data_IF_211883014439
#
_entry.id   IF_211883014439
#
_cell.length_a   1.000
_cell.length_b   1.000
_cell.length_c   1.000
_cell.angle_alpha   90.00
_cell.angle_beta   90.00
_cell.angle_gamma   90.00
#
_symmetry.space_group_name_H-M   'P 1'
#
loop_
_entity.id
_entity.type
_entity.pdbx_description
1 polymer ?
#
# COMPACT_ATOMS: atom_id res chain seq x y z
N UNK A 1 28.54 29.86 8.20
CA UNK A 1 28.56 28.45 8.89
C UNK A 1 27.90 27.22 8.22
N UNK A 2 28.82 26.44 8.14
CA UNK A 2 28.96 25.30 7.11
C UNK A 2 27.71 24.52 7.97
N UNK A 3 27.19 24.09 6.64
CA UNK A 3 25.84 23.14 7.00
C UNK A 3 26.61 21.66 6.70
N UNK A 4 27.30 20.92 7.37
CA UNK A 4 28.27 19.82 7.21
C UNK A 4 27.27 18.92 8.06
N UNK A 5 26.40 19.29 8.77
CA UNK A 5 25.57 17.88 9.70
C UNK A 5 24.34 17.48 8.96
N UNK A 6 24.45 17.17 8.07
CA UNK A 6 23.24 16.18 7.23
C UNK A 6 23.93 14.87 7.55
N UNK A 7 23.67 14.15 8.15
CA UNK A 7 23.85 12.44 7.83
C UNK A 7 23.78 11.90 7.03
N UNK A 8 24.55 11.35 6.80
CA UNK A 8 23.87 10.90 5.12
C UNK A 8 22.93 9.94 4.95
N UNK A 9 21.99 9.87 4.12
CA UNK A 9 21.32 8.25 4.09
C UNK A 9 21.66 7.48 3.77
N UNK A 10 20.94 6.52 4.27
CA UNK A 10 21.69 4.94 4.16
C UNK A 10 21.03 4.88 2.69
N UNK A 11 20.96 3.72 2.16
CA UNK A 11 20.60 2.92 1.22
C UNK A 11 19.07 2.73 1.46
N UNK A 12 18.30 2.11 0.79
CA UNK A 12 16.97 1.54 1.10
C UNK A 12 17.10 0.20 1.51
N UNK A 13 16.75 -0.66 2.87
CA UNK A 13 16.81 -1.67 3.49
C UNK A 13 15.38 -2.52 3.64
N UNK A 14 15.34 -3.83 3.95
CA UNK A 14 14.52 -4.78 4.34
C UNK A 14 15.00 -4.98 5.26
N UNK A 15 13.58 -5.20 5.89
CA UNK A 15 13.19 -5.59 7.48
C UNK A 15 12.11 -6.26 7.16
N UNK A 16 12.76 -7.45 8.61
CA UNK A 16 11.62 -7.90 8.77
C UNK A 16 11.10 -8.35 10.36
N UNK A 17 10.22 -8.38 10.82
CA UNK A 17 9.98 -7.72 12.44
C UNK A 17 8.56 -8.30 12.85
N UNK A 18 8.53 -8.95 13.73
CA UNK A 18 7.49 -9.59 14.54
C UNK A 18 6.75 -8.40 15.44
N UNK A 19 5.24 -9.08 15.53
CA UNK A 19 4.62 -8.01 15.73
C UNK A 19 3.61 -8.09 17.18
N UNK A 20 3.21 -7.71 17.44
CA UNK A 20 2.01 -8.28 18.37
C UNK A 20 0.37 -9.08 17.72
N UNK A 21 0.22 -9.83 18.11
CA UNK A 21 -1.02 -10.65 17.99
C UNK A 21 -1.98 -9.83 17.55
N UNK A 22 -2.80 -10.01 15.79
CA UNK A 22 -3.76 -9.48 15.46
C UNK A 22 -4.86 -10.12 15.34
N UNK A 23 -5.91 -9.39 15.97
CA UNK A 23 -7.37 -9.82 16.02
C UNK A 23 -8.04 -8.88 15.04
N UNK A 24 -8.68 -9.68 13.80
CA UNK A 24 -9.39 -9.10 12.69
C UNK A 24 -10.32 -8.38 13.26
N UNK A 25 -11.27 -7.49 12.56
CA UNK A 25 -12.53 -6.53 12.29
C UNK A 25 -13.65 -8.04 12.73
N UNK A 26 -13.81 -8.58 11.53
CA UNK A 26 -14.19 -9.59 10.98
C UNK A 26 -14.20 -11.57 11.85
N UNK A 27 -13.74 -11.01 12.77
CA UNK A 27 -12.95 -12.37 13.80
C UNK A 27 -11.76 -12.72 13.37
N UNK A 28 -11.08 -13.78 13.64
CA UNK A 28 -9.77 -14.86 13.87
C UNK A 28 -9.08 -13.93 14.30
N UNK A 29 -7.47 -14.42 14.68
CA UNK A 29 -6.54 -13.53 15.12
C UNK A 29 -5.27 -13.78 14.45
N UNK A 30 -4.77 -13.45 13.61
CA UNK A 30 -3.20 -13.60 13.50
C UNK A 30 -2.05 -13.97 14.01
N UNK A 31 -1.58 -14.66 14.30
CA UNK A 31 -0.83 -15.41 15.22
C UNK A 31 0.12 -16.16 14.88
N UNK A 32 1.62 -16.24 14.80
CA UNK A 32 2.36 -15.14 14.83
C UNK A 32 1.77 -13.85 13.64
N UNK A 33 2.08 -12.71 13.88
CA UNK A 33 1.71 -11.46 13.19
C UNK A 33 3.39 -10.73 13.01
N UNK A 34 3.68 -10.98 12.06
CA UNK A 34 4.97 -10.47 11.30
C UNK A 34 4.71 -8.93 10.03
N UNK A 35 5.06 -8.24 10.03
CA UNK A 35 5.65 -7.34 9.00
C UNK A 35 7.10 -7.32 8.49
N UNK A 36 7.02 -7.42 6.90
CA UNK A 36 8.26 -7.15 6.07
C UNK A 36 7.96 -5.54 5.49
N UNK A 37 8.92 -4.79 5.58
CA UNK A 37 9.11 -3.67 5.05
C UNK A 37 10.29 -3.03 4.48
N UNK A 38 10.08 -1.93 3.60
CA UNK A 38 11.36 -1.31 3.45
C UNK A 38 11.24 0.31 4.31
N UNK A 39 12.86 0.56 4.80
CA UNK A 39 12.73 1.19 5.03
C UNK A 39 13.91 2.16 4.43
N UNK A 40 14.24 3.65 4.49
CA UNK A 40 14.89 4.46 3.63
C UNK A 40 15.13 6.23 4.33
N UNK A 41 16.34 6.11 5.46
CA UNK A 41 16.31 7.15 6.00
C UNK A 41 17.88 7.65 6.39
N UNK A 42 17.50 8.26 7.63
CA UNK A 42 19.47 8.52 8.44
C UNK A 42 19.86 6.96 8.60
N UNK A 43 20.76 6.92 8.75
CA UNK A 43 21.96 5.92 9.09
C UNK A 43 22.11 5.64 10.63
N UNK A 44 21.80 6.77 11.69
CA UNK A 44 21.30 6.42 12.75
C UNK A 44 20.31 5.85 13.47
N UNK A 45 19.34 5.10 12.40
CA UNK A 45 17.96 4.41 12.67
C UNK A 45 18.45 3.24 12.46
N UNK A 46 19.29 2.68 11.33
CA UNK A 46 20.35 1.38 11.62
C UNK A 46 20.56 0.52 12.57
N UNK A 47 20.99 1.15 13.59
CA UNK A 47 20.89 0.18 14.47
C UNK A 47 19.76 -0.74 15.40
N UNK A 48 18.80 0.67 15.64
CA UNK A 48 17.92 -0.01 16.39
C UNK A 48 16.94 -0.95 15.30
N UNK A 49 17.18 -0.67 14.13
CA UNK A 49 16.03 -1.53 12.88
C UNK A 49 16.53 -3.01 12.92
N UNK A 50 18.03 -2.79 12.71
CA UNK A 50 18.86 -4.30 12.76
C UNK A 50 18.53 -4.94 14.44
N UNK A 51 18.51 -4.33 15.33
CA UNK A 51 17.83 -5.03 16.35
C UNK A 51 16.86 -5.63 16.93
N UNK A 52 15.82 -5.04 16.14
CA UNK A 52 14.54 -5.32 16.31
C UNK A 52 14.68 -6.60 15.32
N UNK A 53 15.28 -6.39 13.98
CA UNK A 53 15.14 -7.55 12.98
C UNK A 53 15.63 -8.60 13.77
N UNK A 54 16.86 -8.69 13.89
CA UNK A 54 17.28 -9.71 14.94
C UNK A 54 16.90 -10.66 15.74
N UNK A 55 16.08 -10.00 16.77
CA UNK A 55 15.08 -10.61 17.71
C UNK A 55 14.22 -11.42 17.06
N UNK A 56 13.97 -11.05 15.62
CA UNK A 56 12.94 -11.88 15.01
C UNK A 56 13.49 -13.16 14.42
N UNK A 57 14.71 -13.59 13.72
CA UNK A 57 15.41 -14.50 12.88
C UNK A 57 15.76 -15.25 15.07
N UNK A 58 16.45 -14.72 15.74
CA UNK A 58 16.66 -15.56 17.10
C UNK A 58 15.55 -16.10 17.35
N UNK A 59 13.89 -16.01 17.34
CA UNK A 59 12.64 -16.77 17.72
C UNK A 59 11.80 -17.42 17.11
N UNK A 60 12.49 -17.24 15.59
CA UNK A 60 11.94 -18.15 14.60
C UNK A 60 11.93 -19.51 15.26
N UNK A 61 13.30 -19.83 15.65
CA UNK A 61 13.37 -21.29 16.41
C UNK A 61 12.93 -21.89 17.41
N UNK A 62 12.19 -21.10 17.91
CA UNK A 62 11.51 -21.38 19.82
C UNK A 62 10.04 -20.74 19.46
N UNK A 63 8.76 -21.12 19.58
CA UNK A 63 7.94 -21.43 19.83
C UNK A 63 6.91 -19.67 20.25
N UNK A 64 6.18 -19.93 20.58
CA UNK A 64 4.83 -18.51 21.10
C UNK A 64 5.54 -17.68 22.01
N UNK A 65 5.66 -15.96 21.51
CA UNK A 65 5.95 -15.31 21.89
C UNK A 65 4.96 -14.87 23.18
N UNK A 66 5.21 -14.28 24.21
CA UNK A 66 4.56 -13.91 25.68
C UNK A 66 3.84 -12.36 24.87
N UNK A 67 2.67 -12.31 25.22
CA UNK A 67 2.14 -10.72 25.39
C UNK A 67 3.55 -9.55 26.49
N UNK A 68 4.25 -10.06 27.22
CA UNK A 68 5.06 -9.80 28.01
C UNK A 68 6.36 -9.53 27.29
N UNK A 69 6.56 -10.40 26.13
CA UNK A 69 7.89 -9.71 25.07
C UNK A 69 7.79 -8.72 24.59
N UNK A 70 6.64 -8.57 23.80
CA UNK A 70 6.15 -7.59 22.94
C UNK A 70 6.34 -5.93 23.58
N UNK A 71 5.75 -6.20 25.09
CA UNK A 71 5.49 -5.22 26.41
C UNK A 71 7.04 -4.49 26.16
N UNK A 72 8.30 -5.77 26.38
CA UNK A 72 9.85 -5.39 26.44
C UNK A 72 10.25 -4.60 25.14
N UNK A 73 9.34 -4.63 23.91
CA UNK A 73 10.05 -3.86 23.21
C UNK A 73 9.90 -2.32 23.34
N UNK A 74 8.63 -1.64 23.96
CA UNK A 74 7.84 -0.86 24.07
C UNK A 74 8.63 -0.11 25.49
N UNK A 75 9.29 -0.72 26.30
CA UNK A 75 9.65 -0.47 27.43
C UNK A 75 11.76 -0.22 26.60
N UNK A 76 12.10 -0.05 25.87
CA UNK A 76 13.38 0.10 25.68
C UNK A 76 13.41 1.76 24.59
N UNK A 77 14.29 2.38 25.87
CA UNK A 77 14.54 4.06 25.30
C UNK A 77 15.05 4.51 24.10
N UNK A 78 15.29 3.58 23.37
CA UNK A 78 15.74 3.91 21.57
C UNK A 78 14.50 3.44 20.78
N UNK A 79 13.67 4.72 20.57
CA UNK A 79 13.13 5.00 19.58
C UNK A 79 13.24 5.60 18.41
N UNK A 80 12.64 5.48 16.79
CA UNK A 80 12.96 6.21 16.23
C UNK A 80 12.43 8.09 16.42
N UNK A 81 11.82 8.06 17.47
CA UNK A 81 11.37 9.48 17.75
C UNK A 81 12.15 10.52 18.31
N UNK A 82 13.66 11.07 16.95
CA UNK A 82 14.64 11.87 17.24
C UNK A 82 14.17 13.33 16.37
N UNK A 83 12.90 13.29 15.86
CA UNK A 83 12.47 14.67 15.71
C UNK A 83 12.78 14.48 14.06
N UNK A 84 13.31 13.52 13.44
CA UNK A 84 13.02 13.01 11.79
C UNK A 84 11.59 12.97 11.21
N UNK A 85 11.29 13.47 10.36
CA UNK A 85 9.76 13.03 9.94
C UNK A 85 9.61 11.85 9.22
N UNK A 86 8.62 11.10 9.43
CA UNK A 86 8.46 9.79 8.83
C UNK A 86 6.92 10.01 7.72
N UNK A 87 7.51 9.65 6.49
CA UNK A 87 6.68 9.49 5.62
C UNK A 87 6.20 8.21 5.41
N UNK A 88 4.94 7.40 5.50
CA UNK A 88 4.38 6.44 5.26
C UNK A 88 3.95 5.88 3.80
N UNK A 89 4.38 5.15 2.74
CA UNK A 89 3.74 4.72 1.51
C UNK A 89 3.15 3.29 1.56
N UNK A 90 1.80 3.28 1.27
CA UNK A 90 0.91 2.44 1.48
C UNK A 90 1.14 1.82 -0.22
N UNK A 91 1.69 0.66 -0.42
CA UNK A 91 1.39 -0.50 -1.88
C UNK A 91 -0.49 -0.69 -2.11
N UNK A 92 -0.67 -0.95 -3.21
CA UNK A 92 -1.46 -1.10 -4.46
C UNK A 92 -1.60 -2.53 -3.98
N UNK A 93 -3.27 -3.12 -4.65
CA UNK A 93 -3.15 -4.24 -4.39
C UNK A 93 -2.31 -5.41 -4.52
N UNK A 94 -1.36 -5.26 -6.17
CA UNK A 94 -0.55 -6.52 -5.90
C UNK A 94 1.14 -5.65 -5.79
N UNK A 95 1.51 -4.74 -5.21
CA UNK A 95 2.93 -3.97 -5.08
C UNK A 95 3.06 -4.81 -3.60
N UNK A 96 4.44 -4.16 -3.24
CA UNK A 96 5.58 -4.78 -2.29
C UNK A 96 5.98 -3.48 -1.76
N UNK A 97 6.39 -4.02 -0.71
CA UNK A 97 7.63 -2.92 0.12
C UNK A 97 8.49 -2.68 -0.46
N UNK A 98 9.40 -2.59 -1.50
CA UNK A 98 9.96 -2.15 -2.54
C UNK A 98 9.77 -1.13 -3.89
N UNK A 99 9.39 0.25 -2.27
CA UNK A 99 8.73 1.56 -2.81
C UNK A 99 9.95 2.13 -3.19
N UNK A 100 11.30 2.16 -3.10
CA UNK A 100 12.50 3.03 -3.19
C UNK A 100 14.05 2.04 -3.60
N UNK A 101 14.56 3.07 -4.57
CA UNK A 101 15.74 2.28 -4.81
C UNK A 101 15.59 1.94 -6.77
N UNK A 102 16.57 1.23 -7.27
CA UNK A 102 16.79 1.32 -8.61
C UNK A 102 15.33 -0.19 -8.99
N UNK A 103 14.88 -0.94 -8.19
CA UNK A 103 13.59 -1.68 -8.52
C UNK A 103 12.46 -1.60 -7.41
N UNK A 104 12.56 -0.03 -7.00
CA UNK A 104 11.59 0.39 -6.22
C UNK A 104 10.36 1.20 -7.43
N UNK A 105 8.99 1.14 -7.14
CA UNK A 105 7.72 1.17 -7.86
C UNK A 105 7.49 2.22 -8.01
N UNK A 106 8.21 3.10 -6.84
CA UNK A 106 7.91 4.17 -6.84
C UNK A 106 9.88 5.31 -6.75
N UNK A 107 10.73 4.76 -7.42
CA UNK A 107 11.86 5.09 -7.06
C UNK A 107 11.97 6.45 -7.99
N UNK A 108 11.29 6.58 -8.84
CA UNK A 108 11.79 7.89 -9.64
C UNK A 108 11.41 9.21 -8.44
N UNK A 109 10.22 8.84 -7.45
CA UNK A 109 9.71 9.85 -6.52
C UNK A 109 10.69 9.70 -5.27
N UNK A 110 11.52 8.96 -4.57
CA UNK A 110 12.08 8.86 -3.18
C UNK A 110 13.61 8.73 -3.69
N UNK A 111 14.10 9.65 -3.20
CA UNK A 111 15.59 9.43 -3.45
C UNK A 111 16.32 11.02 -2.79
N UNK A 112 17.34 11.33 -3.51
CA UNK A 112 18.19 12.36 -2.68
C UNK A 112 17.97 13.72 -4.25
N UNK A 113 17.33 14.70 -3.05
CA UNK A 113 16.66 16.08 -4.20
C UNK A 113 15.18 15.45 -4.95
N UNK A 114 14.45 14.12 -4.23
CA UNK A 114 13.14 13.82 -4.73
C UNK A 114 12.20 14.26 -3.74
N UNK A 115 10.82 14.26 -4.36
CA UNK A 115 9.99 15.14 -3.44
C UNK A 115 9.80 14.30 -2.32
N UNK A 116 10.19 12.86 -2.30
CA UNK A 116 10.69 12.15 -0.85
C UNK A 116 12.18 12.10 -0.71
N UNK A 117 12.62 13.23 -0.33
CA UNK A 117 14.17 13.05 0.16
C UNK A 117 14.17 12.22 1.47
N UNK A 118 15.07 11.30 1.44
CA UNK A 118 15.54 10.28 2.88
C UNK A 118 16.72 11.07 3.22
N UNK A 119 17.46 12.13 3.18
CA UNK A 119 18.14 13.25 4.26
C UNK A 119 17.21 13.97 4.65
N UNK A 120 15.95 14.32 4.27
CA UNK A 120 14.57 14.36 5.23
C UNK A 120 13.99 14.53 5.91
N UNK A 121 13.49 13.50 5.39
CA UNK A 121 12.40 12.27 6.08
C UNK A 121 12.76 10.78 6.14
N UNK A 122 12.20 10.26 6.84
CA UNK A 122 12.47 8.89 6.79
C UNK A 122 10.91 8.35 5.88
N UNK A 123 11.62 7.56 4.86
CA UNK A 123 10.10 6.59 4.04
C UNK A 123 10.29 5.59 4.30
N UNK A 124 8.78 5.20 4.75
CA UNK A 124 8.60 3.53 5.48
C UNK A 124 7.52 3.14 4.33
N UNK A 125 7.93 1.77 3.95
CA UNK A 125 6.61 0.99 3.13
C UNK A 125 6.52 -0.46 3.48
N UNK A 126 5.44 -0.79 4.07
CA UNK A 126 5.74 -2.29 4.21
C UNK A 126 4.45 -2.85 3.39
N UNK A 127 4.54 -4.51 3.72
CA UNK A 127 3.76 -4.81 2.55
C UNK A 127 2.59 -5.05 3.67
N UNK A 128 1.07 -5.07 2.52
CA UNK A 128 -0.14 -5.04 3.44
C UNK A 128 -0.15 -5.99 3.99
N UNK A 129 -0.65 -6.95 5.01
CA UNK A 129 -1.62 -7.85 5.82
C UNK A 129 -2.08 -8.14 4.44
N UNK A 130 -2.00 -9.83 4.85
CA UNK A 130 -2.30 -10.60 3.69
C UNK A 130 -2.06 -10.60 2.63
N UNK A 131 -1.26 -9.97 1.99
CA UNK A 131 -0.39 -10.21 0.87
C UNK A 131 0.88 -11.58 1.16
N UNK A 132 1.60 -11.68 -0.21
CA UNK A 132 2.49 -12.72 0.08
C UNK A 132 4.21 -12.13 -0.07
N UNK A 133 4.75 -11.39 0.37
CA UNK A 133 5.98 -10.76 -0.02
C UNK A 133 6.50 -10.34 1.69
N UNK A 134 6.11 -11.03 2.58
CA UNK A 134 7.11 -11.67 3.75
C UNK A 134 6.21 -10.73 5.01
N UNK A 135 4.97 -10.10 4.97
CA UNK A 135 4.06 -9.76 6.05
C UNK A 135 3.18 -10.75 6.03
N UNK A 136 2.45 -10.70 7.24
CA UNK A 136 1.36 -12.38 7.75
C UNK A 136 0.48 -12.31 6.85
N UNK A 137 0.08 -13.03 5.84
CA UNK A 137 -1.25 -13.57 4.86
C UNK A 137 -1.07 -14.98 4.62
N UNK A 138 -2.28 -15.24 4.34
CA UNK A 138 -2.85 -16.67 3.66
C UNK A 138 -1.81 -17.60 3.49
N UNK A 139 -0.46 -17.76 3.58
CA UNK A 139 0.75 -18.32 3.27
C UNK A 139 1.44 -18.83 4.48
N UNK A 140 0.94 -18.53 5.40
CA UNK A 140 1.51 -18.53 6.92
C UNK A 140 0.47 -19.57 7.68
N UNK A 141 1.01 -20.52 8.36
CA UNK A 141 0.64 -21.21 9.19
C UNK A 141 -0.10 -20.25 10.52
N UNK A 142 0.08 -19.20 10.78
CA UNK A 142 -0.74 -18.21 11.74
C UNK A 142 -1.85 -18.01 10.95
N UNK A 143 -2.15 -17.73 9.59
CA UNK A 143 -3.21 -17.44 9.19
C UNK A 143 -4.42 -17.77 9.95
N UNK A 144 -5.72 -17.27 9.84
CA UNK A 144 -6.57 -17.88 10.54
C UNK A 144 -7.38 -19.09 9.54
N UNK A 145 -7.48 -20.18 9.62
CA UNK A 145 -7.81 -21.34 9.00
C UNK A 145 -9.74 -20.80 8.71
N UNK A 146 -10.25 -20.60 8.99
CA UNK A 146 -11.57 -20.24 8.51
C UNK A 146 -11.47 -18.96 7.33
N UNK A 147 -12.24 -18.83 6.37
CA UNK A 147 -12.14 -17.56 5.90
C UNK A 147 -12.18 -16.53 6.71
N UNK A 148 -11.38 -15.76 6.41
CA UNK A 148 -11.23 -14.43 7.37
C UNK A 148 -11.37 -13.23 6.40
N UNK A 149 -12.40 -12.52 6.78
CA UNK A 149 -12.78 -11.30 5.76
C UNK A 149 -11.77 -10.14 5.85
N UNK A 150 -10.88 -9.79 5.50
CA UNK A 150 -9.84 -9.01 5.33
C UNK A 150 -10.30 -7.27 5.36
N UNK A 151 -9.83 -7.05 5.80
CA UNK A 151 -10.25 -5.12 5.98
C UNK A 151 -9.28 -4.45 5.22
N UNK A 152 -9.07 -3.18 5.09
CA UNK A 152 -8.30 -1.55 4.95
C UNK A 152 -8.38 -1.13 5.99
N UNK A 153 -9.45 -1.36 7.27
CA UNK A 153 -8.86 -1.13 8.59
C UNK A 153 -8.29 -2.17 9.33
N UNK A 154 -8.26 -3.61 9.19
CA UNK A 154 -7.33 -4.30 9.26
C UNK A 154 -5.88 -4.09 9.38
N UNK A 155 -5.32 -3.58 7.64
CA UNK A 155 -4.11 -3.59 7.09
C UNK A 155 -3.66 -2.37 7.82
N UNK A 156 -4.67 -1.20 8.24
CA UNK A 156 -4.13 -0.11 9.16
C UNK A 156 -4.18 -0.06 10.39
N UNK A 157 -4.50 -1.29 10.85
CA UNK A 157 -4.41 -1.61 12.13
C UNK A 157 -3.00 -2.46 12.50
N UNK A 158 -2.36 -3.27 11.46
CA UNK A 158 -0.97 -3.73 11.27
C UNK A 158 -0.44 -2.37 11.11
N UNK A 159 -0.19 -1.72 10.00
CA UNK A 159 0.51 -0.61 9.99
C UNK A 159 0.90 0.06 11.26
N UNK A 160 -0.41 0.70 12.03
CA UNK A 160 -0.07 0.61 13.19
C UNK A 160 0.69 0.16 14.30
N UNK A 161 0.56 -1.13 14.54
CA UNK A 161 1.76 -1.77 15.03
C UNK A 161 2.80 -2.32 15.12
N UNK A 162 3.00 -2.18 13.68
CA UNK A 162 4.28 -1.64 13.36
C UNK A 162 4.53 -0.14 13.53
N UNK A 163 4.36 0.69 13.39
CA UNK A 163 4.32 2.01 13.67
C UNK A 163 4.98 1.95 15.19
N UNK A 164 4.09 1.00 15.69
CA UNK A 164 4.02 1.49 17.81
C UNK A 164 5.51 0.83 17.76
N UNK A 165 5.83 -0.67 17.39
CA UNK A 165 6.98 -1.38 17.35
C UNK A 165 8.47 -0.41 16.84
N UNK A 166 8.64 0.56 16.23
CA UNK A 166 9.36 1.36 15.62
C UNK A 166 9.64 2.73 16.87
N UNK A 167 8.45 2.50 17.31
CA UNK A 167 8.05 4.19 18.06
C UNK A 167 7.91 5.08 17.52
N UNK A 168 7.21 5.44 16.35
CA UNK A 168 6.77 5.95 15.77
C UNK A 168 5.10 6.68 16.16
N UNK A 169 5.08 7.69 16.60
CA UNK A 169 3.83 8.02 16.91
C UNK A 169 2.71 9.15 16.11
N UNK A 170 3.17 9.98 15.34
CA UNK A 170 3.14 10.74 14.14
C UNK A 170 4.04 10.32 12.74
N UNK A 171 2.82 10.61 11.98
CA UNK A 171 3.26 10.35 10.60
C UNK A 171 3.44 12.01 9.34
N UNK A 172 4.61 12.75 9.37
CA UNK A 172 4.62 13.95 8.13
C UNK A 172 3.05 13.43 7.03
N UNK A 173 3.23 12.35 6.73
CA UNK A 173 2.52 12.17 5.27
C UNK A 173 2.15 10.81 5.02
N UNK A 174 0.72 10.36 5.18
CA UNK A 174 0.45 9.08 4.30
C UNK A 174 -0.11 9.21 3.49
N UNK A 175 0.36 8.54 2.48
CA UNK A 175 0.23 8.13 0.65
C UNK A 175 -0.37 6.69 0.23
N UNK A 176 -0.65 6.95 -0.73
CA UNK A 176 -1.01 5.53 -1.22
C UNK A 176 -1.98 5.44 -2.21
N UNK A 177 -1.51 5.08 -3.26
CA UNK A 177 -2.64 4.38 -4.71
C UNK A 177 -3.88 3.53 -4.43
N UNK A 178 -4.79 3.61 -5.05
CA UNK A 178 -5.96 2.34 -4.85
C UNK A 178 -5.87 1.57 -3.67
N UNK A 179 -6.18 0.54 -3.29
CA UNK A 179 -5.92 0.11 -1.89
C UNK A 179 -4.95 0.57 -1.05
N UNK A 180 -4.06 1.12 -1.43
CA UNK A 180 -2.75 1.83 -0.55
C UNK A 180 -3.61 3.06 -0.36
N UNK A 181 -4.23 3.64 -1.12
CA UNK A 181 -5.12 4.79 -0.96
C UNK A 181 -5.95 4.51 0.04
N UNK A 182 -6.85 3.72 0.48
CA UNK A 182 -8.09 3.12 1.65
C UNK A 182 -7.36 2.77 2.56
N UNK A 183 -6.31 2.17 2.93
CA UNK A 183 -5.31 1.76 4.11
C UNK A 183 -4.86 2.87 4.72
N UNK A 184 -4.47 3.88 3.82
CA UNK A 184 -3.79 5.50 4.32
C UNK A 184 -5.02 6.46 5.02
N UNK A 185 -6.03 6.11 4.25
CA UNK A 185 -7.17 6.97 5.07
C UNK A 185 -7.52 6.31 6.64
N UNK A 186 -7.60 4.84 6.17
CA UNK A 186 -8.32 4.26 7.57
C UNK A 186 -7.23 4.28 8.69
N UNK A 187 -5.95 4.02 8.66
CA UNK A 187 -4.84 4.74 9.50
C UNK A 187 -5.22 6.18 9.71
N UNK A 188 -5.26 7.05 9.19
CA UNK A 188 -5.19 8.17 9.56
C UNK A 188 -7.05 8.72 10.36
N UNK A 189 -8.16 7.87 10.17
CA UNK A 189 -9.07 7.89 10.87
C UNK A 189 -8.98 6.73 12.50
N UNK A 190 -8.12 5.75 12.24
CA UNK A 190 -7.77 4.95 13.31
C UNK A 190 -6.81 5.90 14.26
N UNK A 191 -6.23 7.07 14.11
CA UNK A 191 -5.47 7.97 15.51
C UNK A 191 -5.79 9.58 14.85
N UNK A 192 -6.57 9.56 14.83
CA UNK A 192 -6.85 11.41 14.65
C UNK A 192 -5.71 12.39 15.28
N UNK A 193 -5.34 12.80 14.47
CA UNK A 193 -4.19 13.72 14.79
C UNK A 193 -2.96 13.30 14.68
N UNK A 194 -2.88 11.76 14.61
CA UNK A 194 -1.95 11.20 14.43
C UNK A 194 -1.09 11.38 12.97
N UNK A 195 -1.58 11.78 12.17
CA UNK A 195 -1.18 12.08 10.40
C UNK A 195 -1.36 13.66 10.15
N UNK A 196 -0.17 13.82 9.80
CA UNK A 196 -0.19 15.27 9.42
C UNK A 196 -0.64 16.10 8.19
N UNK A 197 -0.57 15.54 7.30
CA UNK A 197 -0.78 15.58 5.45
C UNK A 197 -1.14 13.77 5.03
N UNK A 198 -2.29 13.75 4.52
CA UNK A 198 -2.65 12.71 3.72
C UNK A 198 -2.60 13.02 1.95
N UNK A 199 -3.09 11.94 0.96
CA UNK A 199 -2.17 12.01 -0.28
C UNK A 199 -2.89 10.57 -0.50
N UNK A 200 -4.19 10.51 -0.83
CA UNK A 200 -5.01 9.69 -1.44
C UNK A 200 -4.79 9.58 -2.92
N UNK A 201 -4.25 8.37 -4.09
CA UNK A 201 -4.15 8.50 -4.95
C UNK A 201 -5.33 7.35 -5.76
N UNK A 202 -6.32 7.73 -6.56
CA UNK A 202 -7.19 6.84 -7.19
C UNK A 202 -7.94 6.09 -6.69
N UNK A 203 -8.37 6.57 -5.23
CA UNK A 203 -9.07 5.55 -4.13
C UNK A 203 -10.86 6.50 -3.69
N UNK A 204 -11.45 6.03 -3.25
CA UNK A 204 -12.42 6.51 -2.76
C UNK A 204 -12.80 6.55 -1.21
N UNK A 205 -13.68 6.84 -0.85
CA UNK A 205 -14.40 6.98 0.78
C UNK A 205 -14.84 5.28 0.99
N UNK A 206 -15.57 4.85 -0.39
CA UNK A 206 -15.77 3.52 -0.07
C UNK A 206 -15.99 2.78 -1.30
N UNK A 207 -15.98 1.38 -1.20
CA UNK A 207 -15.80 0.62 -2.38
C UNK A 207 -17.17 0.79 -3.01
N UNK A 208 -17.00 1.16 -4.44
CA UNK A 208 -18.50 1.58 -5.59
C UNK A 208 -18.96 -0.30 -5.61
N UNK A 209 -20.53 -0.13 -6.02
CA UNK A 209 -20.23 -1.75 -6.88
C UNK A 209 -19.96 -1.66 -8.16
N UNK A 210 -19.15 -0.99 -8.74
CA UNK A 210 -18.46 -1.31 -9.83
C UNK A 210 -17.01 -1.49 -9.89
N UNK A 211 -16.68 -1.55 -8.68
CA UNK A 211 -15.13 -1.96 -8.41
C UNK A 211 -15.24 -3.31 -7.82
N UNK A 212 -16.64 -3.67 -6.75
CA UNK A 212 -17.11 -4.45 -6.16
C UNK A 212 -17.37 -5.78 -7.29
N UNK A 213 -18.05 -5.38 -8.08
CA UNK A 213 -18.63 -6.06 -9.38
C UNK A 213 -17.28 -6.95 -10.13
N UNK A 214 -16.40 -5.57 -10.48
CA UNK A 214 -15.07 -6.17 -11.51
C UNK A 214 -14.38 -7.36 -10.15
N UNK A 215 -13.76 -7.09 -8.96
CA UNK A 215 -13.56 -8.31 -8.02
C UNK A 215 -14.25 -9.50 -7.84
N UNK A 216 -15.20 -9.37 -8.13
CA UNK A 216 -16.04 -10.20 -7.91
C UNK A 216 -16.25 -11.40 -9.34
N UNK A 217 -16.08 -10.77 -10.36
CA UNK A 217 -15.62 -11.65 -11.50
C UNK A 217 -13.79 -11.77 -11.33
N UNK A 218 -12.91 -11.32 -10.64
CA UNK A 218 -11.61 -11.72 -10.88
C UNK A 218 -12.01 -13.06 -9.36
N UNK A 219 -12.36 -13.11 -8.38
CA UNK A 219 -12.49 -14.01 -7.45
C UNK A 219 -13.14 -15.31 -8.27
N UNK A 220 -14.37 -15.17 -9.07
CA UNK A 220 -14.88 -16.13 -9.80
C UNK A 220 -13.83 -16.79 -10.43
N UNK A 221 -13.11 -16.34 -11.21
CA UNK A 221 -12.00 -16.49 -12.42
C UNK A 221 -11.35 -17.33 -11.81
N UNK A 222 -10.64 -16.67 -10.43
CA UNK A 222 -9.67 -17.97 -9.09
C UNK A 222 -10.13 -19.14 -8.78
N UNK A 223 -11.45 -19.44 -8.89
CA UNK A 223 -12.30 -19.75 -8.00
C UNK A 223 -12.78 -21.72 -8.99
N UNK A 224 -12.39 -20.80 -10.60
CA UNK A 224 -12.61 -21.63 -11.48
C UNK A 224 -11.47 -22.19 -12.10
N UNK A 225 -10.45 -22.46 -11.55
CA UNK A 225 -8.81 -22.90 -11.10
C UNK A 225 -9.21 -24.32 -11.06
N UNK A 226 -8.55 -25.37 -11.95
CA UNK A 226 -8.61 -26.67 -11.16
C UNK A 226 -8.10 -27.15 -10.25
N UNK A 227 -6.95 -26.36 -9.79
CA UNK A 227 -5.79 -26.01 -8.80
C UNK A 227 -6.33 -25.14 -7.67
N UNK A 228 -7.31 -24.98 -7.60
CA UNK A 228 -8.16 -24.19 -6.87
C UNK A 228 -8.61 -24.95 -4.91
N UNK A 229 -7.73 -24.51 -4.27
CA UNK A 229 -6.63 -23.12 -3.72
C UNK A 229 -5.62 -23.56 -3.79
N UNK A 230 -5.18 -24.36 -4.18
CA UNK A 230 -3.10 -25.09 -3.34
C UNK A 230 -2.59 -24.37 -5.43
N UNK A 231 -3.24 -24.22 -5.72
CA UNK A 231 -2.19 -23.70 -7.55
C UNK A 231 -3.60 -23.29 -8.24
N UNK A 232 -3.31 -21.97 -8.21
CA UNK A 232 -4.45 -21.00 -8.87
C UNK A 232 -3.68 -20.41 -9.89
N UNK A 233 -2.90 -20.80 -10.50
CA UNK A 233 -1.74 -20.11 -11.69
C UNK A 233 -2.56 -19.65 -12.90
N UNK A 234 -3.40 -20.11 -13.54
CA UNK A 234 -3.55 -19.67 -14.94
C UNK A 234 -5.46 -18.87 -14.24
N UNK A 235 -5.51 -19.06 -12.93
CA UNK A 235 -6.51 -18.76 -12.73
C UNK A 235 -6.42 -17.30 -11.91
N UNK A 236 -5.35 -16.40 -11.39
CA UNK A 236 -4.50 -15.89 -11.67
C UNK A 236 -4.08 -14.81 -12.79
N UNK A 237 -3.87 -15.60 -13.44
CA UNK A 237 -3.28 -14.81 -15.13
C UNK A 237 -4.49 -14.26 -15.85
N UNK A 238 -5.39 -14.88 -15.89
CA UNK A 238 -7.12 -14.91 -16.55
C UNK A 238 -6.91 -13.17 -15.40
N UNK A 239 -7.77 -13.28 -14.22
CA UNK A 239 -7.64 -12.43 -13.50
C UNK A 239 -6.92 -11.05 -13.52
N UNK A 240 -5.70 -11.56 -13.53
CA UNK A 240 -4.90 -10.12 -13.96
C UNK A 240 -4.89 -9.25 -15.47
N UNK A 241 -5.09 -10.68 -16.42
CA UNK A 241 -5.72 -10.05 -17.66
C UNK A 241 -6.85 -9.03 -17.44
N UNK A 242 -8.44 -9.63 -16.86
CA UNK A 242 -9.71 -8.80 -16.73
C UNK A 242 -9.48 -7.45 -15.86
N UNK A 243 -8.32 -7.86 -14.65
CA UNK A 243 -7.97 -6.36 -14.19
C UNK A 243 -6.90 -5.11 -14.92
N UNK A 244 -6.04 -5.76 -16.00
CA UNK A 244 -5.70 -5.09 -16.86
C UNK A 244 -6.48 -4.16 -17.61
N UNK A 245 -7.68 -4.75 -18.11
CA UNK A 245 -8.42 -4.05 -19.04
C UNK A 245 -9.12 -2.48 -18.22
N UNK A 246 -9.09 -2.85 -16.54
CA UNK A 246 -10.18 -1.79 -15.72
C UNK A 246 -9.09 -0.75 -15.42
N UNK A 247 -7.67 -1.05 -15.15
CA UNK A 247 -6.55 -0.98 -14.73
C UNK A 247 -5.55 0.72 -16.28
N UNK A 248 -6.56 -0.26 -17.45
CA UNK A 248 -5.84 0.73 -18.73
C UNK A 248 -7.14 1.82 -19.02
N UNK A 249 -7.11 2.73 -19.72
CA UNK A 249 -7.59 3.58 -20.40
C UNK A 249 -7.61 2.91 -21.68
N UNK A 250 -8.69 2.77 -22.66
CA UNK A 250 -9.18 2.67 -24.18
C UNK A 250 -8.20 3.61 -24.86
N UNK A 251 -7.71 4.52 -24.97
CA UNK A 251 -6.66 5.47 -25.57
C UNK A 251 -5.40 4.91 -25.61
N UNK A 252 -4.70 4.39 -24.08
CA UNK A 252 -3.67 3.43 -23.96
C UNK A 252 -3.29 2.56 -24.78
N UNK A 253 -4.65 1.84 -24.33
CA UNK A 253 -4.68 0.12 -25.67
C UNK A 253 -4.68 0.36 -26.89
N UNK A 254 -5.36 1.08 -27.08
CA UNK A 254 -5.46 1.88 -28.45
C UNK A 254 -3.94 1.82 -29.29
N UNK A 255 -3.09 2.89 -28.95
CA UNK A 255 -2.07 3.37 -29.16
C UNK A 255 -1.15 2.47 -29.27
N UNK A 256 -1.21 1.26 -28.55
CA UNK A 256 0.26 1.20 -27.96
C UNK A 256 -0.34 -0.42 -28.50
N UNK A 257 -1.39 -1.48 -28.75
CA UNK A 257 -1.58 -2.31 -28.77
C UNK A 257 -2.12 -2.50 -30.28
N UNK A 258 -2.43 -1.59 -30.88
CA UNK A 258 -2.85 -1.56 -32.33
C UNK A 258 -4.15 -2.83 -32.99
N UNK A 259 -5.22 -2.26 -33.74
CA UNK A 259 -5.79 -3.39 -33.66
C UNK A 259 -5.32 -4.30 -35.53
N UNK A 260 -4.40 -3.96 -35.60
CA UNK A 260 -3.57 -4.95 -36.63
C UNK A 260 -3.53 -6.17 -36.22
N UNK A 261 -4.00 -7.08 -37.32
CA UNK A 261 -3.87 -8.79 -36.54
C UNK A 261 -2.37 -9.06 -36.80
N UNK A 262 -2.03 -9.39 -35.69
CA UNK A 262 -0.56 -10.19 -35.51
C UNK A 262 0.01 -11.00 -36.47
N UNK A 263 0.91 -10.95 -36.48
CA UNK A 263 1.58 -12.20 -37.34
C UNK A 263 1.92 -13.58 -35.91
N UNK A 264 1.91 -14.32 -36.08
CA UNK A 264 2.40 -14.85 -37.08
C UNK A 264 1.36 -15.48 -38.22
N UNK A 265 1.53 -15.76 -39.51
CA UNK A 265 0.08 -16.48 -40.51
C UNK A 265 -0.55 -17.24 -39.96
N UNK A 266 0.11 -18.36 -38.98
CA UNK A 266 -0.83 -19.36 -38.74
C UNK A 266 -1.36 -19.06 -37.33
N UNK A 267 -1.02 -18.08 -36.91
CA UNK A 267 -2.39 -17.39 -36.24
C UNK A 267 -3.23 -16.05 -36.60
N UNK A 268 -4.16 -16.14 -37.66
CA UNK A 268 -4.61 -14.87 -38.50
C UNK A 268 -5.08 -13.79 -37.22
N UNK A 269 -5.94 -14.72 -36.34
CA UNK A 269 -6.88 -13.98 -35.63
C UNK A 269 -6.20 -13.70 -34.34
N UNK A 270 -4.91 -13.47 -34.23
CA UNK A 270 -4.09 -13.04 -32.81
C UNK A 270 -3.70 -11.93 -33.33
N UNK A 271 -4.30 -10.95 -31.81
CA UNK A 271 -4.34 -9.49 -31.93
C UNK A 271 -3.42 -9.23 -30.63
N UNK A 272 -2.79 -7.91 -30.93
CA UNK A 272 -0.93 -7.66 -29.67
C UNK A 272 -1.61 -7.72 -28.75
N UNK A 273 -3.41 -7.12 -28.17
CA UNK A 273 -3.53 -7.05 -27.22
C UNK A 273 -3.85 -8.60 -26.28
N UNK A 274 -4.06 -9.20 -27.15
CA UNK A 274 -3.99 -10.32 -26.46
C UNK A 274 -2.78 -11.01 -25.60
N UNK A 275 -1.59 -10.55 -26.35
CA UNK A 275 -0.23 -11.24 -26.51
C UNK A 275 0.28 -9.86 -24.69
N UNK A 276 -0.34 -9.14 -24.85
CA UNK A 276 0.00 -7.99 -23.93
C UNK A 276 -0.49 -8.78 -22.60
N UNK A 277 -2.09 -8.61 -22.58
CA UNK A 277 -2.52 -9.29 -21.17
C UNK A 277 -2.02 -10.79 -21.13
N UNK A 278 -1.98 -11.88 -21.58
CA UNK A 278 -1.26 -12.93 -21.84
C UNK A 278 0.20 -12.77 -21.10
N UNK A 279 1.21 -11.62 -21.40
CA UNK A 279 2.57 -11.15 -20.75
C UNK A 279 2.10 -10.82 -19.14
N UNK A 280 0.80 -9.95 -18.93
CA UNK A 280 0.45 -8.87 -18.05
C UNK A 280 0.50 -10.32 -16.68
N UNK A 281 -0.64 -10.85 -17.21
CA UNK A 281 -0.85 -12.79 -16.60
C UNK A 281 -0.07 -13.67 -15.93
N UNK A 282 0.87 -13.80 -16.86
CA UNK A 282 2.13 -14.13 -16.40
C UNK A 282 2.93 -13.97 -15.71
N UNK A 283 2.97 -12.46 -16.21
CA UNK A 283 4.17 -11.53 -14.92
C UNK A 283 3.69 -11.90 -13.39
N UNK A 284 2.36 -11.32 -13.45
CA UNK A 284 1.99 -11.63 -12.01
C UNK A 284 1.96 -12.95 -11.24
N UNK A 285 1.87 -13.90 -12.17
CA UNK A 285 1.47 -15.60 -11.94
C UNK A 285 3.58 -15.71 -10.77
N UNK A 286 4.37 -15.18 -12.11
CA UNK A 286 5.22 -15.46 -11.73
C UNK A 286 5.66 -14.98 -10.04
N UNK A 287 4.95 -13.86 -9.70
CA UNK A 287 5.47 -13.26 -8.38
C UNK A 287 4.26 -13.18 -7.62
N UNK A 288 3.33 -13.87 -7.23
CA UNK A 288 2.16 -13.14 -6.30
C UNK A 288 1.48 -14.79 -6.37
N UNK A 289 0.69 -14.94 -5.47
CA UNK A 289 0.17 -15.59 -4.82
C UNK A 289 -1.56 -15.56 -5.38
N UNK A 290 -2.08 -16.27 -5.38
CA UNK A 290 -3.64 -16.39 -5.52
C UNK A 290 -4.45 -16.18 -4.36
N UNK A 291 -3.90 -16.89 -3.29
CA UNK A 291 -5.09 -17.02 -2.22
C UNK A 291 -4.40 -15.35 -1.65
N UNK A 292 -3.69 -15.01 -2.04
CA UNK A 292 -2.86 -13.20 -1.48
C UNK A 292 -3.77 -12.63 -2.24
N UNK A 293 -3.47 -12.62 -3.42
CA UNK A 293 -4.77 -12.12 -4.38
C UNK A 293 -6.17 -11.78 -4.23
N UNK A 294 -6.61 -12.92 -3.67
CA UNK A 294 -8.56 -12.83 -3.36
C UNK A 294 -8.14 -11.96 -2.26
N UNK A 295 -7.54 -12.65 -0.98
CA UNK A 295 -7.48 -11.79 0.44
C UNK A 295 -7.58 -10.04 0.40
N UNK A 296 -7.01 -9.66 -0.58
CA UNK A 296 -6.58 -7.98 -1.31
C UNK A 296 -7.44 -7.74 -1.96
N UNK A 297 -8.37 -8.09 -2.68
CA UNK A 297 -9.82 -8.18 -3.66
C UNK A 297 -10.77 -7.84 -2.40
N UNK A 298 -11.27 -8.67 -1.44
CA UNK A 298 -11.76 -9.28 -0.22
C UNK A 298 -11.92 -7.38 0.79
N UNK A 299 -10.68 -7.13 1.18
CA UNK A 299 -10.28 -6.38 1.62
C UNK A 299 -10.81 -4.58 0.83
N UNK A 300 -10.30 -4.85 -0.68
CA UNK A 300 -10.78 -3.92 -1.16
C UNK A 300 -12.30 -3.57 -1.26
N UNK A 301 -13.01 -4.91 -1.66
CA UNK A 301 -14.24 -4.90 -1.56
C UNK A 301 -15.18 -4.30 -0.03
N UNK A 302 -14.24 -4.67 1.00
CA UNK A 302 -15.00 -4.33 2.27
C UNK A 302 -14.67 -2.84 2.35
N UNK A 303 -13.78 -2.20 1.79
CA UNK A 303 -13.24 -0.81 1.99
C UNK A 303 -14.65 0.13 2.08
N UNK A 304 -14.54 0.96 3.55
CA UNK A 304 -16.07 1.63 3.76
C UNK A 304 -15.39 2.44 5.06
N UNK A 305 -15.44 4.13 4.73
CA UNK A 305 -14.93 5.28 5.91
C UNK A 305 -15.94 4.93 7.05
N UNK A 306 -17.05 4.67 6.78
CA UNK A 306 -18.29 5.24 7.91
C UNK A 306 -18.39 3.83 8.34
N UNK A 307 -17.65 2.52 8.29
CA UNK A 307 -18.30 1.22 8.93
C UNK A 307 -16.34 0.80 9.85
N UNK A 308 -16.05 2.03 10.58
CA UNK A 308 -14.69 1.71 11.23
C UNK A 308 -14.58 0.70 12.36
N UNK A 309 -13.87 -0.14 12.67
CA UNK A 309 -13.85 -1.06 14.12
C UNK A 309 -14.89 -0.32 14.90
N UNK A 310 -15.05 -1.15 16.14
CA UNK A 310 -15.87 -0.76 17.40
C UNK A 310 -14.63 -0.45 18.23
N UNK A 311 -14.68 0.92 19.11
CA UNK A 311 -13.95 1.78 19.61
C UNK A 311 -12.76 2.45 18.49
N UNK A 312 -13.66 2.65 17.63
CA UNK A 312 -12.19 3.94 16.66
C UNK A 312 -12.68 4.86 17.33
N UNK A 313 -11.66 6.18 18.16
CA UNK A 313 -11.68 6.99 18.38
C UNK A 313 -12.75 7.93 17.27
N UNK A 314 -14.21 8.35 17.66
CA UNK A 314 -14.87 9.79 17.46
C UNK A 314 -13.72 11.14 17.55
N UNK A 315 -12.92 11.30 16.03
CA UNK A 315 -12.23 12.77 16.24
C UNK A 315 -12.26 13.20 15.36
N UNK A 316 -11.76 14.79 14.98
CA UNK A 316 -11.85 15.47 13.84
C UNK A 316 -10.59 14.89 12.91
N UNK A 317 -10.31 14.60 11.61
CA UNK A 317 -9.19 14.68 10.99
C UNK A 317 -7.81 16.03 10.91
N UNK A 318 -7.45 16.15 12.08
CA UNK A 318 -6.82 17.59 11.37
C UNK A 318 -6.03 17.35 10.85
N UNK A 319 -5.38 16.87 9.96
CA UNK A 319 -4.61 16.46 8.91
C UNK A 319 -5.24 17.50 7.68
N UNK A 320 -4.18 17.92 6.81
CA UNK A 320 -4.04 18.30 5.32
C UNK A 320 -4.44 17.40 4.21
N UNK A 321 -5.33 17.14 3.54
CA UNK A 321 -5.47 16.48 2.28
C UNK A 321 -5.41 16.92 1.20
N UNK A 322 -4.43 16.23 0.14
CA UNK A 322 -4.50 16.17 -1.02
C UNK A 322 -5.24 15.35 -2.01
N UNK A 323 -6.51 15.15 -2.08
CA UNK A 323 -7.08 14.53 -2.55
C UNK A 323 -6.60 14.18 -4.43
N UNK A 324 -6.13 13.19 -4.66
CA UNK A 324 -5.58 13.39 -6.10
C UNK A 324 -6.43 11.89 -7.14
N UNK A 325 -6.75 12.35 -8.27
CA UNK A 325 -7.66 11.46 -9.38
C UNK A 325 -6.84 11.30 -10.71
N UNK A 326 -7.11 10.43 -11.63
CA UNK A 326 -6.46 10.50 -12.47
C UNK A 326 -8.20 10.66 -14.13
N UNK A 327 -7.66 11.58 -14.74
CA UNK A 327 -8.62 11.89 -15.65
C UNK A 327 -9.47 10.95 -15.99
N UNK A 328 -8.03 9.69 -16.79
CA UNK A 328 -8.57 8.60 -17.40
C UNK A 328 -9.11 6.98 -16.54
N UNK A 329 -8.93 7.33 -14.97
CA UNK A 329 -9.48 6.08 -14.39
C UNK A 329 -10.68 6.07 -14.83
N UNK A 330 -11.07 4.54 -14.55
CA UNK A 330 -12.45 3.71 -14.75
C UNK A 330 -13.00 3.00 -13.65
N UNK A 331 -11.95 3.17 -12.55
CA UNK A 331 -12.19 1.79 -11.75
C UNK A 331 -12.43 3.15 -10.62
N UNK A 332 -11.76 4.08 -10.48
CA UNK A 332 -11.78 5.11 -9.40
C UNK A 332 -11.71 6.44 -9.96
N UNK A 333 -12.90 7.33 -10.14
CA UNK A 333 -13.74 8.03 -11.25
C UNK A 333 -13.21 9.61 -10.39
N UNK A 334 -13.00 10.36 -10.79
CA UNK A 334 -13.16 11.89 -10.49
C UNK A 334 -14.36 12.09 -9.73
N UNK A 335 -15.82 11.36 -9.60
CA UNK A 335 -16.52 11.58 -9.16
C UNK A 335 -16.47 11.09 -7.82
N UNK A 336 -15.98 9.98 -7.59
CA UNK A 336 -15.56 9.31 -6.35
C UNK A 336 -14.48 9.87 -5.15
N UNK A 337 -13.82 10.57 -5.93
CA UNK A 337 -12.34 11.48 -5.36
C UNK A 337 -13.20 12.93 -4.86
N UNK A 338 -14.62 13.77 -5.88
CA UNK A 338 -14.92 14.67 -4.83
C UNK A 338 -16.02 13.87 -3.75
N UNK A 339 -16.37 12.74 -3.94
CA UNK A 339 -17.16 12.37 -2.72
C UNK A 339 -16.50 11.93 -1.68
N UNK A 340 -14.85 11.47 -1.52
CA UNK A 340 -14.10 11.20 -0.84
C UNK A 340 -13.05 12.74 -0.12
N UNK A 341 -13.22 13.76 -1.06
CA UNK A 341 -13.08 15.11 -0.40
C UNK A 341 -13.66 15.33 0.46
N UNK A 342 -15.50 15.58 -0.21
CA UNK A 342 -16.26 16.37 1.10
C UNK A 342 -16.62 15.38 2.23
N UNK A 343 -15.99 13.61 2.46
CA UNK A 343 -16.31 12.90 3.46
C UNK A 343 -15.12 13.32 4.23
N UNK A 344 -13.82 13.80 3.54
CA UNK A 344 -12.91 14.33 4.24
C UNK A 344 -12.94 15.76 5.25
N UNK A 345 -13.60 16.90 4.39
CA UNK A 345 -14.18 17.66 4.82
C UNK A 345 -15.09 17.91 6.04
N UNK A 346 -15.79 17.11 5.76
CA UNK A 346 -17.24 16.98 6.85
C UNK A 346 -16.15 16.53 8.26
N UNK A 347 -15.23 15.92 8.08
CA UNK A 347 -14.57 15.54 9.30
C UNK A 347 -13.12 16.30 9.82
N UNK A 348 -13.45 17.18 9.16
CA UNK A 348 -12.40 18.36 9.66
C UNK A 348 -11.04 18.61 9.03
N UNK A 349 -10.99 17.93 7.89
CA UNK A 349 -9.65 17.67 7.21
C UNK A 349 -9.53 18.95 6.49
N UNK A 350 -8.35 19.65 6.10
CA UNK A 350 -8.24 20.50 5.14
C UNK A 350 -7.58 20.12 3.60
N UNK A 351 -8.62 20.20 2.64
CA UNK A 351 -9.24 19.25 1.92
C UNK A 351 -8.71 20.14 0.73
N UNK A 352 -7.48 19.71 -0.27
CA UNK A 352 -7.70 20.19 -1.89
C UNK A 352 -7.90 18.62 -3.00
N UNK A 353 -8.23 19.24 -3.75
CA UNK A 353 -8.14 18.35 -4.91
C UNK A 353 -7.24 18.74 -6.03
N UNK A 354 -6.62 17.61 -6.69
CA UNK A 354 -5.45 17.29 -8.09
C UNK A 354 -6.03 16.31 -9.06
N UNK A 355 -6.01 16.74 -9.72
CA UNK A 355 -5.54 15.73 -11.55
C UNK A 355 -4.76 15.81 -11.84
N UNK A 356 -4.84 14.02 -11.83
CA UNK A 356 -3.12 13.74 -12.78
C UNK A 356 -3.68 13.42 -14.35
N UNK A 357 -3.42 14.38 -15.07
CA UNK A 357 -3.68 13.91 -16.49
C UNK A 357 -2.68 12.53 -16.74
N UNK A 358 -3.11 11.60 -17.31
CA UNK A 358 -2.70 10.30 -18.02
C UNK A 358 -3.52 9.89 -19.13
N UNK A 359 -2.92 9.18 -20.20
CA UNK A 359 -3.71 8.41 -21.05
C UNK A 359 -4.22 7.03 -20.53
N UNK A 360 -3.09 6.27 -19.45
CA UNK A 360 -2.84 4.81 -18.62
C UNK A 360 -3.70 4.79 -17.40
N UNK A 361 -4.91 5.40 -17.76
CA UNK A 361 -6.78 5.28 -16.91
C UNK A 361 -5.45 4.81 -15.05
N UNK A 362 -5.66 4.34 -14.51
CA UNK A 362 -5.60 3.73 -13.21
C UNK A 362 -3.99 3.66 -12.85
N UNK A 363 -3.68 3.08 -14.03
CA UNK A 363 -1.74 3.14 -13.36
C UNK A 363 -1.33 4.19 -13.71
N UNK A 364 -1.92 5.16 -13.74
CA UNK A 364 -1.15 6.36 -13.82
C UNK A 364 -0.39 6.95 -12.66
N UNK A 365 -0.98 6.57 -11.84
CA UNK A 365 -0.25 6.77 -10.67
C UNK A 365 1.35 5.80 -10.30
N UNK A 366 1.58 5.29 -11.36
CA UNK A 366 2.74 4.03 -11.13
C UNK A 366 3.85 4.80 -12.69
N UNK A 367 3.22 5.71 -13.36
CA UNK A 367 4.01 6.14 -14.29
C UNK A 367 4.13 7.65 -14.61
N UNK A 368 3.14 8.58 -14.20
CA UNK A 368 3.04 9.92 -14.24
C UNK A 368 3.99 10.89 -13.18
N UNK A 369 5.41 9.96 -13.20
CA UNK A 369 6.27 10.07 -11.56
C UNK A 369 6.51 11.89 -11.77
N UNK A 370 6.76 12.58 -12.72
CA UNK A 370 6.88 14.35 -12.56
C UNK A 370 5.69 14.97 -12.01
N UNK A 371 4.49 14.06 -12.66
CA UNK A 371 3.05 14.98 -12.03
C UNK A 371 2.93 14.54 -10.12
N UNK A 372 2.81 13.63 -10.42
CA UNK A 372 3.34 13.50 -8.74
C UNK A 372 4.30 13.65 -7.82
N UNK A 373 5.81 13.65 -8.59
CA UNK A 373 6.45 14.58 -7.33
C UNK A 373 6.30 16.04 -7.20
N UNK A 374 5.20 16.83 -7.92
CA UNK A 374 4.73 18.13 -8.03
C UNK A 374 3.57 18.59 -6.32
N UNK A 375 2.86 17.24 -6.87
CA UNK A 375 1.60 17.12 -6.11
C UNK A 375 2.36 16.53 -4.80
N UNK A 376 3.39 15.48 -4.13
CA UNK A 376 3.88 15.05 -3.31
C UNK A 376 4.61 16.70 -2.69
N UNK A 377 5.36 17.01 -3.45
CA UNK A 377 6.11 18.19 -3.01
C UNK A 377 5.13 19.29 -2.16
N UNK A 378 3.95 19.69 -2.76
CA UNK A 378 2.89 20.31 -2.16
C UNK A 378 2.43 20.21 -1.06
N UNK A 379 2.05 18.43 -1.17
CA UNK A 379 1.72 18.37 0.27
C UNK A 379 2.16 18.26 1.54
N UNK A 380 3.48 17.55 1.06
CA UNK A 380 4.46 18.00 2.47
C UNK A 380 4.45 19.38 2.84
N UNK A 381 4.39 19.81 4.07
CA UNK A 381 3.94 20.92 4.87
C UNK A 381 5.68 21.74 4.58
N UNK A 382 6.13 22.54 4.29
CA UNK A 382 7.01 22.84 4.42
C UNK A 382 7.72 23.45 5.95
N UNK A 383 8.85 22.60 6.34
CA UNK A 383 9.11 22.08 7.57
C UNK A 383 9.21 24.12 8.50
N UNK A 384 8.25 23.85 9.60
CA UNK A 384 8.43 25.38 10.15
C UNK A 384 9.66 25.72 10.28
N UNK A 385 10.39 26.68 9.54
CA UNK A 385 11.85 27.20 9.87
C UNK A 385 12.23 27.43 10.85
N UNK A 386 12.29 26.37 12.02
CA UNK A 386 12.75 26.54 13.21
C UNK A 386 14.58 27.57 13.25
N UNK A 387 14.48 28.88 13.00
CA UNK A 387 15.45 29.27 12.75
C UNK A 387 16.31 28.56 14.27
#
# INVERSE_FOLDING_TARGET
>A
MDRSGASAAASPRLFDVRLPGLTLQHGGTVEPHHARFQWWGPEADLPVLEQLATAVDARRSTGPVSRETALRVSERKETLDDGVPTVLVVHALTGDARVAGPDGWWGPLIGPRRALDPAEVRVLCANNLGSCYGSSGPLDAGWPAQAVSLTPWDQARALWSLLDVLGVTRLRLSTGASLGGMVALCLAVLRPGSVGALVPIGTAAASSAWVVGWNHVARQVLRLDPGWPEDVGRGLELARQLAMLTYRAEPSLDARQHRTAGHPPEAPWSFPVQSYLEHQGRKLRRRFDGRAYLAQLEAMDRHDLDAPPAGTPAGELAAAALCVDIDTDQLFTSAQADLLADWLTARGASVERATVRSPFGHDGFLVEWEALEVLLRRALPQGDGRR
#
